data_IF_056774384725
#
_entry.id   IF_056774384725
#
_cell.length_a   1.000
_cell.length_b   1.000
_cell.length_c   1.000
_cell.angle_alpha   90.00
_cell.angle_beta   90.00
_cell.angle_gamma   90.00
#
_symmetry.space_group_name_H-M   'P 1'
#
loop_
_entity.id
_entity.type
_entity.pdbx_description
1 polymer ?
#
# COMPACT_ATOMS: atom_id res chain seq x y z
N UNK A 1 -23.60 2.61 -23.89
CA UNK A 1 -24.55 2.31 -22.78
C UNK A 1 -23.65 1.43 -21.79
N UNK A 2 -22.41 2.07 -21.69
CA UNK A 2 -21.80 1.41 -20.49
C UNK A 2 -22.30 1.45 -19.10
N UNK A 3 -22.39 0.83 -18.57
CA UNK A 3 -23.50 0.60 -16.93
C UNK A 3 -22.47 1.36 -15.83
N UNK A 4 -22.27 2.19 -15.50
CA UNK A 4 -21.29 2.40 -14.00
C UNK A 4 -21.93 1.49 -13.26
N UNK A 5 -20.83 0.57 -13.29
CA UNK A 5 -20.18 -0.28 -12.18
C UNK A 5 -19.90 0.17 -10.67
N UNK A 6 -20.86 1.61 -10.42
CA UNK A 6 -20.51 1.91 -8.96
C UNK A 6 -20.50 0.97 -7.85
N UNK A 7 -19.81 0.31 -7.13
CA UNK A 7 -20.33 -0.22 -5.97
C UNK A 7 -20.99 0.74 -4.94
N UNK A 8 -21.83 0.83 -5.16
CA UNK A 8 -22.91 1.73 -4.14
C UNK A 8 -23.15 0.32 -2.73
N UNK A 9 -22.18 0.49 -2.01
CA UNK A 9 -22.52 -0.01 -0.72
C UNK A 9 -22.76 0.73 0.67
N UNK A 10 -24.14 0.61 0.94
CA UNK A 10 -24.53 1.56 2.20
C UNK A 10 -22.96 1.73 2.98
N UNK A 11 -23.07 3.35 3.81
CA UNK A 11 -22.64 3.40 4.78
C UNK A 11 -21.86 2.34 5.92
N UNK A 12 -22.68 1.00 6.05
CA UNK A 12 -22.53 0.50 7.12
C UNK A 12 -21.71 -1.01 5.91
N UNK A 13 -22.18 -1.61 5.07
CA UNK A 13 -21.28 -1.89 4.12
C UNK A 13 -19.95 -1.75 3.34
N UNK A 14 -19.83 0.02 3.27
CA UNK A 14 -18.44 0.60 2.96
C UNK A 14 -17.31 0.55 4.75
N UNK A 15 -17.91 0.61 5.38
CA UNK A 15 -17.27 0.51 6.81
C UNK A 15 -16.53 -0.88 7.00
N UNK A 16 -17.60 -2.36 6.96
CA UNK A 16 -17.04 -3.19 6.75
C UNK A 16 -16.07 -4.25 5.83
N UNK A 17 -16.24 -3.31 4.26
CA UNK A 17 -14.99 -2.90 3.52
C UNK A 17 -14.42 -2.18 3.77
N UNK A 18 -14.02 -1.40 4.39
CA UNK A 18 -12.71 -0.56 5.11
C UNK A 18 -12.15 -1.82 5.98
N UNK A 19 -12.53 -2.28 6.68
CA UNK A 19 -11.82 -2.76 7.64
C UNK A 19 -11.50 -4.38 7.37
N UNK A 20 -12.30 -5.13 6.23
CA UNK A 20 -11.46 -6.16 6.05
C UNK A 20 -10.62 -5.44 5.08
N UNK A 21 -10.26 -4.50 4.62
CA UNK A 21 -9.20 -4.21 3.63
C UNK A 21 -7.87 -3.89 4.41
N UNK A 22 -8.26 -3.46 5.81
CA UNK A 22 -7.33 -2.84 6.93
C UNK A 22 -6.38 -4.58 7.28
N UNK A 23 -7.48 -5.34 7.21
CA UNK A 23 -7.08 -6.22 8.54
C UNK A 23 -6.79 -7.54 7.57
N UNK A 24 -6.94 -7.74 6.50
CA UNK A 24 -6.53 -8.63 5.64
C UNK A 24 -5.56 -8.26 4.02
N UNK A 25 -5.95 -7.60 3.90
CA UNK A 25 -5.29 -6.88 2.22
C UNK A 25 -3.56 -6.24 2.64
N UNK A 26 -4.30 -4.91 3.65
CA UNK A 26 -3.32 -4.05 4.38
C UNK A 26 -2.17 -4.84 4.93
N UNK A 27 -2.85 -5.92 5.87
CA UNK A 27 -1.96 -7.11 6.49
C UNK A 27 -1.07 -7.97 5.62
N UNK A 28 -1.78 -8.35 4.62
CA UNK A 28 -1.21 -9.58 3.55
C UNK A 28 0.11 -8.66 2.49
N UNK A 29 -0.43 -7.29 2.63
CA UNK A 29 0.97 -6.48 1.73
C UNK A 29 2.17 -6.44 2.94
N UNK A 30 1.65 -6.45 3.98
CA UNK A 30 2.57 -5.62 4.91
C UNK A 30 3.63 -6.68 5.18
N UNK A 31 2.93 -7.95 4.86
CA UNK A 31 3.63 -9.64 5.66
C UNK A 31 4.79 -10.10 4.13
N UNK A 32 4.11 -9.86 2.92
CA UNK A 32 4.86 -9.90 2.08
C UNK A 32 6.14 -8.64 2.07
N UNK A 33 5.61 -7.40 1.85
CA UNK A 33 6.88 -6.28 2.14
C UNK A 33 7.60 -6.70 3.21
N UNK A 34 7.44 -6.87 4.13
CA UNK A 34 8.50 -6.95 5.71
C UNK A 34 9.21 -8.87 5.66
N UNK A 35 9.04 -9.49 4.64
CA UNK A 35 9.30 -10.68 4.23
C UNK A 35 11.06 -11.04 3.81
N UNK A 36 11.74 -11.44 4.39
CA UNK A 36 13.51 -11.64 4.05
C UNK A 36 14.21 -9.93 4.66
N UNK A 37 13.28 -9.11 5.01
CA UNK A 37 14.04 -7.57 5.03
C UNK A 37 15.15 -7.30 6.02
N UNK A 38 16.01 -6.83 6.03
CA UNK A 38 16.87 -6.51 7.01
C UNK A 38 16.66 -6.06 8.48
N UNK A 39 17.24 -6.09 9.61
CA UNK A 39 17.17 -5.95 10.62
C UNK A 39 17.49 -4.61 10.74
N UNK A 40 17.21 -3.44 10.38
CA UNK A 40 17.72 -2.10 10.62
C UNK A 40 16.78 -1.73 11.69
N UNK A 41 17.40 -1.65 12.75
CA UNK A 41 16.97 -1.31 14.25
C UNK A 41 15.75 0.19 14.43
N UNK A 42 15.76 1.14 13.35
CA UNK A 42 15.37 2.01 13.09
C UNK A 42 14.32 2.31 11.91
N UNK A 43 14.80 1.21 11.15
CA UNK A 43 13.85 1.44 9.68
C UNK A 43 12.59 0.88 9.46
N UNK A 44 11.34 1.53 9.77
CA UNK A 44 10.05 0.68 9.22
C UNK A 44 10.22 0.61 7.45
N UNK A 45 9.00 0.03 7.49
CA UNK A 45 7.72 -0.09 5.91
C UNK A 45 8.00 1.13 5.39
N UNK A 46 7.58 2.12 5.89
CA UNK A 46 6.98 3.37 5.95
C UNK A 46 8.48 4.16 5.29
N UNK A 47 9.22 3.99 6.27
CA UNK A 47 10.51 5.04 5.78
C UNK A 47 11.35 4.35 4.52
N UNK A 48 11.33 2.80 4.29
CA UNK A 48 11.78 2.59 2.89
C UNK A 48 10.61 2.95 1.62
N UNK A 49 9.48 3.01 2.01
CA UNK A 49 9.03 3.41 0.79
C UNK A 49 9.36 4.79 0.82
N UNK A 50 9.16 5.69 1.65
CA UNK A 50 9.57 7.15 1.55
C UNK A 50 10.97 7.05 0.72
N UNK A 51 11.85 6.43 1.15
CA UNK A 51 13.33 6.56 0.39
C UNK A 51 13.14 5.23 -1.07
N UNK A 52 12.47 5.10 -1.31
CA UNK A 52 11.70 4.27 -2.69
C UNK A 52 11.23 5.28 -3.67
N UNK A 53 10.75 6.61 -3.38
CA UNK A 53 9.97 7.59 -3.74
C UNK A 53 10.89 8.67 -3.79
N UNK A 54 11.76 9.30 -2.52
CA UNK A 54 12.40 10.39 -2.85
C UNK A 54 13.75 9.94 -4.12
N UNK A 55 14.30 9.10 -3.89
CA UNK A 55 15.29 8.38 -4.88
C UNK A 55 15.04 8.44 -6.26
N UNK A 56 13.68 8.37 -6.95
CA UNK A 56 13.55 7.37 -8.33
C UNK A 56 12.85 8.45 -9.70
N UNK A 57 12.09 9.51 -9.05
CA UNK A 57 10.69 9.88 -10.47
C UNK A 57 10.89 11.41 -10.25
N UNK A 58 11.36 12.14 -11.50
CA UNK A 58 10.46 13.55 -11.59
C UNK A 58 9.40 13.42 -11.02
N UNK A 59 8.85 14.48 -10.21
CA UNK A 59 7.54 14.80 -9.64
C UNK A 59 6.03 14.36 -10.19
N UNK A 60 6.17 14.55 -11.57
CA UNK A 60 4.92 14.35 -12.12
C UNK A 60 4.34 12.61 -12.31
N UNK A 61 5.12 11.90 -11.98
CA UNK A 61 4.66 10.06 -11.66
C UNK A 61 3.08 10.27 -10.51
N UNK A 62 2.18 9.61 -11.11
CA UNK A 62 1.01 8.96 -9.97
C UNK A 62 1.41 8.91 -8.93
N UNK A 63 2.50 7.60 -8.70
CA UNK A 63 2.64 6.87 -7.35
C UNK A 63 3.54 7.98 -6.62
N UNK A 64 4.35 8.71 -7.14
CA UNK A 64 4.84 10.01 -6.14
C UNK A 64 3.66 11.10 -5.40
N UNK A 65 2.49 11.55 -6.27
CA UNK A 65 2.28 12.47 -6.46
C UNK A 65 0.75 11.84 -4.74
N UNK A 66 0.26 10.10 -5.53
CA UNK A 66 -0.43 9.78 -4.36
C UNK A 66 0.47 9.66 -2.66
N UNK A 67 1.60 9.23 -2.52
CA UNK A 67 2.96 9.53 -1.42
C UNK A 67 2.77 10.72 -1.29
N UNK A 68 2.81 12.05 -1.65
CA UNK A 68 2.66 12.90 -1.18
C UNK A 68 1.38 13.13 -0.85
N UNK A 69 0.04 13.23 -1.01
CA UNK A 69 -1.30 13.37 -0.91
C UNK A 69 -1.34 12.62 0.31
N UNK A 70 -1.09 11.20 0.61
CA UNK A 70 -1.28 10.50 1.92
C UNK A 70 -0.12 11.23 2.96
N UNK A 71 1.21 11.77 2.62
CA UNK A 71 2.20 12.10 3.56
C UNK A 71 1.65 13.52 4.32
N UNK A 72 0.60 14.47 3.66
CA UNK A 72 0.36 15.57 4.29
C UNK A 72 -1.04 15.21 4.92
N UNK A 73 -1.69 14.14 4.30
CA UNK A 73 -3.29 13.64 5.72
C UNK A 73 -2.18 13.05 6.91
N UNK A 74 -1.87 12.28 6.78
CA UNK A 74 -0.75 10.84 7.65
C UNK A 74 0.24 12.02 8.51
N UNK A 75 0.61 13.21 8.15
CA UNK A 75 1.26 13.98 9.21
C UNK A 75 0.35 14.23 10.06
N UNK A 76 -0.53 14.84 9.69
CA UNK A 76 -1.47 15.46 10.03
C UNK A 76 -2.38 14.77 11.54
N UNK A 77 -2.78 13.43 11.48
CA UNK A 77 -3.31 12.48 11.90
C UNK A 77 -3.17 11.31 13.07
N UNK A 78 -1.34 10.69 12.55
CA UNK A 78 -0.81 10.13 13.71
C UNK A 78 0.72 9.68 13.37
N UNK A 79 1.87 9.66 14.38
CA UNK A 79 2.78 9.36 13.88
C UNK A 79 3.30 8.27 14.10
N UNK A 80 2.52 7.34 13.91
CA UNK A 80 2.32 5.81 13.62
C UNK A 80 2.10 5.28 12.03
N UNK A 81 3.50 4.43 12.04
CA UNK A 81 4.01 4.29 10.50
C UNK A 81 2.98 3.10 9.91
N UNK A 82 2.12 2.56 10.35
CA UNK A 82 1.23 1.43 10.05
C UNK A 82 0.57 2.06 9.58
N UNK A 83 -0.48 2.90 10.17
CA UNK A 83 -1.45 3.84 9.70
C UNK A 83 -1.08 4.76 8.51
N UNK A 84 0.22 5.00 8.21
CA UNK A 84 0.39 5.80 7.17
C UNK A 84 0.74 4.43 5.97
N UNK A 85 1.18 3.64 6.36
CA UNK A 85 1.23 2.75 5.27
C UNK A 85 -0.20 1.90 4.75
N UNK A 86 -1.14 2.15 5.58
CA UNK A 86 -2.30 1.39 5.63
C UNK A 86 -3.45 2.71 4.77
N UNK A 87 -2.93 4.05 5.31
CA UNK A 87 -3.56 4.91 4.43
C UNK A 87 -3.07 5.44 2.58
N UNK A 88 -1.73 4.53 2.31
CA UNK A 88 -1.28 4.72 1.24
C UNK A 88 -1.63 3.72 0.59
N UNK A 89 -1.97 2.46 0.95
CA UNK A 89 -2.67 1.36 0.39
C UNK A 89 -4.07 1.83 -0.31
N UNK A 90 -4.66 2.31 0.48
CA UNK A 90 -5.99 2.49 0.16
C UNK A 90 -6.10 3.94 -0.82
N UNK A 91 -5.26 4.53 -0.72
CA UNK A 91 -5.00 5.90 -1.56
C UNK A 91 -4.56 5.20 -3.51
N UNK A 92 -3.80 4.25 -3.23
CA UNK A 92 -3.61 2.89 -4.32
C UNK A 92 -4.32 2.45 -4.75
N UNK A 93 -5.55 1.69 -4.20
CA UNK A 93 -6.45 1.10 -4.23
C UNK A 93 -7.38 1.84 -5.14
N UNK A 94 -8.04 3.06 -4.29
CA UNK A 94 -8.79 4.21 -5.02
C UNK A 94 -8.61 4.53 -6.37
N UNK A 95 -7.08 5.29 -6.80
CA UNK A 95 -6.50 5.07 -8.02
C UNK A 95 -6.42 3.95 -8.75
N UNK A 96 -6.50 2.90 -8.84
CA UNK A 96 -5.86 1.53 -9.20
C UNK A 96 -4.72 1.50 -9.47
N UNK A 97 -4.02 1.96 -8.26
CA UNK A 97 -2.15 1.73 -8.63
C UNK A 97 -1.37 1.14 -8.00
N UNK A 98 -2.47 0.23 -7.24
CA UNK A 98 -1.99 -0.56 -6.25
C UNK A 98 -0.89 -1.74 -6.77
N UNK A 99 -1.34 -2.52 -8.00
CA UNK A 99 -0.12 -3.40 -8.84
C UNK A 99 1.13 -2.41 -9.59
N UNK A 100 0.58 -1.31 -10.07
CA UNK A 100 1.77 -0.35 -10.56
C UNK A 100 2.55 -0.18 -9.32
N UNK A 101 2.49 0.44 -8.58
CA UNK A 101 3.08 0.39 -7.34
C UNK A 101 4.23 -0.62 -6.80
N UNK A 102 3.61 -1.95 -7.01
CA UNK A 102 3.90 -3.00 -6.42
C UNK A 102 5.77 -3.24 -7.20
N UNK A 103 4.87 -3.46 -8.88
CA UNK A 103 5.64 -3.18 -10.11
C UNK A 103 7.26 -1.86 -9.75
N UNK A 104 6.79 -0.89 -9.59
CA UNK A 104 7.52 -0.23 -9.14
C UNK A 104 8.73 0.12 -8.37
N UNK A 105 8.34 -0.50 -7.16
CA UNK A 105 8.70 -0.84 -5.86
C UNK A 105 9.68 -1.66 -6.28
N UNK A 106 9.45 -3.63 -6.57
CA UNK A 106 10.29 -3.95 -6.86
C UNK A 106 11.10 -4.34 -7.95
N UNK A 107 10.83 -3.57 -8.90
CA UNK A 107 11.98 -2.79 -9.97
C UNK A 107 13.35 -2.55 -10.05
N UNK A 108 13.26 -1.85 -8.38
CA UNK A 108 14.36 -0.67 -8.19
C UNK A 108 15.28 -1.92 -7.42
N UNK A 109 16.37 -2.78 -8.03
CA UNK A 109 16.54 -3.50 -7.90
C UNK A 109 18.31 -3.32 -7.08
N UNK A 110 18.91 -2.00 -6.99
CA UNK A 110 19.82 -1.38 -6.26
C UNK A 110 19.11 -0.97 -4.87
N UNK A 111 18.27 -0.63 -4.89
CA UNK A 111 16.90 -0.01 -3.92
C UNK A 111 16.66 -1.14 -2.94
N UNK A 112 15.91 -2.31 -3.60
CA UNK A 112 15.57 -3.57 -2.55
C UNK A 112 16.65 -3.85 -2.07
N UNK A 113 18.09 -4.38 -2.76
CA UNK A 113 19.26 -5.00 -2.19
C UNK A 113 19.92 -4.17 -0.65
N UNK A 114 19.75 -3.00 -0.78
CA UNK A 114 20.10 -2.39 0.34
C UNK A 114 18.87 -2.84 1.44
N UNK A 115 17.61 -3.11 1.39
CA UNK A 115 16.99 -3.03 2.45
C UNK A 115 16.63 -4.70 3.04
N UNK A 116 16.92 -5.26 1.95
CA UNK A 116 16.68 -7.16 1.98
C UNK A 116 17.45 -8.19 1.78
N UNK A 117 17.93 -8.54 2.37
CA UNK A 117 19.06 -9.99 2.25
C UNK A 117 18.65 -10.99 2.68
N UNK A 118 17.59 -12.09 2.80
CA UNK A 118 17.37 -13.30 2.80
C UNK A 118 17.31 -13.23 1.06
N UNK A 119 18.01 -14.49 0.53
CA UNK A 119 17.49 -14.78 -0.44
C UNK A 119 16.50 -15.52 -1.08
N UNK A 120 15.90 -15.76 -0.27
CA UNK A 120 13.96 -16.42 0.03
C UNK A 120 13.27 -15.30 0.26
N UNK A 121 14.17 -13.64 0.72
CA UNK A 121 12.85 -12.80 0.67
C UNK A 121 12.14 -12.66 -0.70
N UNK A 122 10.65 -12.31 -0.52
CA UNK A 122 10.09 -12.33 -1.36
C UNK A 122 10.12 -11.77 -3.25
N UNK A 123 10.28 -10.56 -2.17
CA UNK A 123 10.54 -9.38 -3.09
C UNK A 123 12.19 -9.28 -4.03
N UNK A 124 13.44 -10.22 -3.27
CA UNK A 124 14.30 -10.59 -4.02
C UNK A 124 14.07 -11.67 -5.43
N UNK A 125 13.47 -12.69 -4.82
CA UNK A 125 12.86 -14.16 -5.54
C UNK A 125 11.87 -13.33 -6.56
N UNK A 126 11.27 -11.98 -6.30
CA UNK A 126 10.66 -11.11 -7.80
C UNK A 126 11.81 -10.68 -8.86
N UNK A 127 12.62 -10.64 -8.44
CA UNK A 127 13.64 -9.80 -9.26
C UNK A 127 14.32 -11.34 -10.27
N UNK A 128 13.97 -12.73 -9.62
CA UNK A 128 14.79 -13.44 -10.25
C UNK A 128 13.55 -14.60 -11.40
N UNK A 129 14.28 -14.84 -12.97
CA UNK A 129 13.35 -15.22 -13.86
C UNK A 129 12.58 -16.49 -13.72
N UNK A 130 13.22 -17.37 -12.08
CA UNK A 130 13.11 -18.74 -11.99
C UNK A 130 12.12 -19.23 -10.73
N UNK A 131 11.30 -18.38 -10.10
CA UNK A 131 10.08 -18.37 -9.52
C UNK A 131 9.32 -16.98 -9.73
N UNK A 132 7.83 -17.23 -10.09
CA UNK A 132 6.83 -16.14 -10.65
C UNK A 132 5.92 -16.10 -9.78
N UNK A 133 6.39 -16.47 -8.90
CA UNK A 133 4.96 -16.37 -7.43
C UNK A 133 4.71 -14.83 -7.39
N UNK A 134 5.50 -13.69 -7.26
CA UNK A 134 5.30 -12.41 -7.67
C UNK A 134 4.31 -11.93 -8.49
N UNK A 135 4.50 -12.55 -9.48
CA UNK A 135 3.63 -11.91 -10.96
C UNK A 135 2.48 -12.98 -10.53
N UNK A 136 1.89 -14.27 -9.97
CA UNK A 136 0.64 -14.30 -9.79
C UNK A 136 0.00 -13.73 -8.68
N UNK A 137 1.17 -13.68 -7.67
CA UNK A 137 -0.04 -12.41 -6.64
C UNK A 137 -0.50 -11.05 -7.40
N UNK A 138 0.96 -10.42 -8.27
CA UNK A 138 -0.09 -9.55 -8.65
C UNK A 138 -1.29 -9.42 -9.51
N UNK A 139 -1.17 -10.61 -10.65
CA UNK A 139 -2.18 -11.29 -11.12
C UNK A 139 -3.55 -11.33 -10.46
N UNK A 140 -3.46 -12.22 -9.14
CA UNK A 140 -4.38 -11.72 -8.24
C UNK A 140 -4.99 -10.00 -8.07
N UNK A 141 -4.07 -9.34 -7.92
CA UNK A 141 -4.41 -8.23 -7.14
C UNK A 141 -4.88 -7.27 -8.27
N UNK A 142 -4.70 -7.51 -9.34
CA UNK A 142 -5.11 -6.84 -10.57
C UNK A 142 -6.95 -7.02 -10.82
N UNK A 143 -6.90 -8.38 -10.66
CA UNK A 143 -8.67 -8.07 -10.17
C UNK A 143 -9.60 -7.00 -9.63
N UNK A 144 -8.89 -6.72 -8.64
CA UNK A 144 -9.18 -5.69 -8.02
C UNK A 144 -9.27 -4.01 -8.68
N UNK A 145 -8.79 -4.35 -9.71
CA UNK A 145 -8.37 -3.05 -10.63
C UNK A 145 -9.64 -2.34 -10.87
N UNK A 146 -11.15 -3.18 -11.48
CA UNK A 146 -11.67 -2.72 -11.76
C UNK A 146 -12.76 -2.29 -10.73
N UNK A 147 -12.72 -2.39 -9.80
CA UNK A 147 -13.71 -1.61 -8.54
C UNK A 147 -12.98 -0.20 -8.70
N UNK A 148 -14.20 0.37 -8.48
CA UNK A 148 -14.37 1.59 -7.96
C UNK A 148 -14.55 1.89 -6.62
N UNK A 149 -13.10 1.56 -5.89
CA UNK A 149 -13.16 1.82 -4.46
C UNK A 149 -13.24 3.11 -4.34
N UNK A 150 -13.80 3.51 -2.91
CA UNK A 150 -14.09 5.43 -2.34
C UNK A 150 -14.22 4.66 -0.82
N UNK A 151 -12.33 4.63 -0.72
CA UNK A 151 -11.84 4.17 0.43
C UNK A 151 -11.51 5.64 1.56
N UNK A 152 -12.04 5.29 2.69
CA UNK A 152 -11.79 6.48 3.54
C UNK A 152 -10.78 6.25 4.34
N UNK A 153 -9.63 7.18 4.80
CA UNK A 153 -8.72 6.78 5.90
C UNK A 153 -9.44 7.71 7.01
N UNK A 154 -9.55 7.13 8.25
CA UNK A 154 -9.57 7.59 9.34
C UNK A 154 -8.67 7.07 10.05
N UNK A 155 -7.90 7.99 10.87
CA UNK A 155 -7.57 8.08 11.99
C UNK A 155 -7.72 7.57 13.54
N UNK A 156 -7.05 6.31 14.12
CA UNK A 156 -7.87 5.94 14.95
C UNK A 156 -8.41 7.35 16.03
N UNK A 157 -7.76 8.16 15.67
CA UNK A 157 -8.06 9.45 16.72
C UNK A 157 -9.45 10.29 16.64
N UNK A 158 -9.95 10.09 15.48
CA UNK A 158 -11.30 10.41 15.28
C UNK A 158 -12.55 9.48 15.37
N UNK A 159 -12.11 8.37 15.62
CA UNK A 159 -13.21 7.05 16.38
C UNK A 159 -13.21 7.31 17.52
N UNK A 160 -13.49 8.10 18.69
CA UNK A 160 -13.26 8.44 20.04
C UNK A 160 -13.80 10.24 20.38
N UNK A 161 -14.38 10.70 19.78
CA UNK A 161 -14.87 12.04 19.48
C UNK A 161 -16.42 12.36 19.90
N UNK A 162 -17.01 11.33 19.38
CA UNK A 162 -18.17 11.11 18.68
C UNK A 162 -19.63 10.52 19.77
N UNK A 163 -18.82 9.53 20.40
CA UNK A 163 -20.03 8.87 21.20
C UNK A 163 -19.82 9.25 23.09
N UNK A 164 -19.41 10.39 22.83
CA UNK A 164 -19.65 10.57 24.84
C UNK A 164 -20.19 12.13 24.47
N UNK A 165 -21.74 12.33 25.14
CA UNK A 165 -22.39 13.85 25.25
C UNK A 165 -21.98 14.49 25.96
#
# INVERSE_FOLDING_TARGET
>A
KQSDKTFFLDNEQNLQLDCLLKNDLCSAIQTILEHGRKDLKKTNLWKIIESSIDKNIPTSGQIPRIYYEVKQIAQNTSSYWLYKFQAFIFALLNKNELVNWLYYFTRQKDFIQRYYQSPDALILVSISSTFNLFERIMTQLEKLTPLPFRLTYHSPTNSLINDEQ
#
